data_IF_182023595972
#
_entry.id   IF_182023595972
#
_cell.length_a   1.000
_cell.length_b   1.000
_cell.length_c   1.000
_cell.angle_alpha   90.00
_cell.angle_beta   90.00
_cell.angle_gamma   90.00
#
_symmetry.space_group_name_H-M   'P 1'
#
loop_
_entity.id
_entity.type
_entity.pdbx_description
1 polymer ?
#
# COMPACT_ATOMS: atom_id res chain seq x y z
N UNK A 1 -16.66 15.67 8.38
CA UNK A 1 -16.10 16.98 8.93
C UNK A 1 -14.45 16.81 8.55
N UNK A 2 -14.27 17.94 7.66
CA UNK A 2 -12.63 18.12 6.83
C UNK A 2 -12.11 18.76 7.87
N UNK A 3 -10.81 18.31 8.26
CA UNK A 3 -9.98 19.08 9.38
C UNK A 3 -9.07 20.00 8.06
N UNK A 4 -8.74 20.71 8.85
CA UNK A 4 -7.61 21.78 7.63
C UNK A 4 -6.50 21.54 8.43
N UNK A 5 -5.31 21.18 7.81
CA UNK A 5 -4.13 21.15 8.39
C UNK A 5 -3.22 22.27 8.32
N UNK A 6 -2.35 22.30 8.95
CA UNK A 6 -1.59 23.97 9.14
C UNK A 6 -0.25 23.05 8.82
N UNK A 7 1.13 24.35 8.15
CA UNK A 7 2.22 23.98 7.76
C UNK A 7 2.64 23.00 8.23
N UNK A 8 2.72 23.04 9.59
CA UNK A 8 3.41 22.16 10.90
C UNK A 8 3.39 20.23 10.47
N UNK A 9 2.23 19.98 10.39
CA UNK A 9 1.55 19.11 10.42
C UNK A 9 1.40 18.21 9.09
N UNK A 10 1.58 19.55 8.12
CA UNK A 10 1.70 19.10 6.12
C UNK A 10 3.45 18.77 6.15
N UNK A 11 4.32 19.49 6.71
CA UNK A 11 5.69 19.17 6.82
C UNK A 11 5.90 18.25 7.28
N UNK A 12 5.62 17.47 8.60
CA UNK A 12 5.17 16.35 9.05
C UNK A 12 5.23 15.29 8.72
N UNK A 13 3.93 15.00 8.01
CA UNK A 13 3.36 14.34 6.64
C UNK A 13 4.05 13.96 5.60
N UNK A 14 4.53 14.67 5.07
CA UNK A 14 5.40 15.10 3.86
C UNK A 14 6.50 14.05 4.32
N UNK A 15 7.58 14.61 5.56
CA UNK A 15 8.44 13.83 6.03
C UNK A 15 8.49 12.22 6.22
N UNK A 16 7.21 11.67 6.85
CA UNK A 16 6.67 10.64 6.72
C UNK A 16 6.20 9.84 5.77
N UNK A 17 5.67 10.66 4.67
CA UNK A 17 5.09 9.43 3.58
C UNK A 17 5.88 9.35 2.66
N UNK A 18 7.08 10.70 2.64
CA UNK A 18 8.14 10.16 1.44
C UNK A 18 9.02 9.17 2.16
N UNK A 19 9.11 9.50 3.47
CA UNK A 19 10.58 8.66 4.16
C UNK A 19 10.14 7.36 4.23
N UNK A 20 8.63 6.49 4.40
CA UNK A 20 8.24 5.80 4.02
C UNK A 20 8.01 5.28 2.43
N UNK A 21 8.06 5.95 1.41
CA UNK A 21 8.09 6.01 0.03
C UNK A 21 9.90 5.61 -0.56
N UNK A 22 10.49 5.99 0.24
CA UNK A 22 11.97 5.86 0.38
C UNK A 22 12.40 4.34 0.77
N UNK A 23 12.27 3.99 2.11
CA UNK A 23 12.13 2.66 2.43
C UNK A 23 11.83 1.88 1.44
N UNK A 24 10.40 1.75 1.06
CA UNK A 24 9.81 0.66 0.00
C UNK A 24 10.94 0.72 -0.88
N UNK A 25 11.47 1.67 -1.78
CA UNK A 25 12.27 1.89 -2.79
C UNK A 25 13.22 0.88 -2.34
N UNK A 26 13.89 1.18 -0.98
CA UNK A 26 15.10 0.28 -0.82
C UNK A 26 15.01 -1.27 -0.59
N UNK A 27 13.58 -1.44 -0.26
CA UNK A 27 13.29 -2.54 -0.36
C UNK A 27 12.82 -3.57 -1.63
N UNK A 28 12.14 -2.78 -2.40
CA UNK A 28 11.89 -3.15 -3.65
C UNK A 28 13.68 -3.00 -4.80
N UNK A 29 14.06 -2.23 -3.98
CA UNK A 29 16.21 -2.83 -4.65
C UNK A 29 16.46 -4.31 -3.70
N UNK A 30 16.45 -4.41 -2.67
CA UNK A 30 16.63 -5.84 -2.43
C UNK A 30 15.98 -6.95 -2.71
N UNK A 31 14.83 -6.62 -3.25
CA UNK A 31 14.01 -7.84 -3.82
C UNK A 31 13.99 -7.99 -5.25
N UNK A 32 15.15 -7.39 -5.78
CA UNK A 32 15.17 -7.38 -7.41
C UNK A 32 13.88 -6.50 -7.89
N UNK A 33 13.67 -5.64 -7.55
CA UNK A 33 11.75 -5.28 -8.07
C UNK A 33 12.29 -3.86 -8.92
N UNK A 34 13.29 -3.21 -9.16
CA UNK A 34 13.55 -1.92 -9.29
C UNK A 34 14.02 -2.20 -11.21
N UNK A 35 13.84 -1.58 -11.82
CA UNK A 35 13.69 -1.29 -13.03
C UNK A 35 15.12 -1.80 -13.99
N UNK A 36 16.34 -1.45 -13.12
CA UNK A 36 17.30 -1.57 -13.85
C UNK A 36 17.85 -3.38 -13.55
N UNK A 37 17.20 -3.99 -12.45
CA UNK A 37 17.20 -5.14 -12.12
C UNK A 37 16.18 -6.03 -13.04
N UNK A 38 15.19 -5.37 -13.38
CA UNK A 38 14.19 -6.11 -14.50
C UNK A 38 15.20 -6.70 -15.76
N UNK A 39 15.13 -8.06 -15.83
CA UNK A 39 16.26 -8.40 -16.68
C UNK A 39 15.88 -8.13 -18.36
N UNK A 40 15.29 -7.35 -18.45
CA UNK A 40 14.44 -6.51 -19.97
C UNK A 40 13.58 -7.72 -20.45
N UNK A 41 12.51 -7.91 -20.19
CA UNK A 41 11.68 -9.09 -20.49
C UNK A 41 10.85 -8.86 -21.51
N UNK A 42 10.69 -9.82 -22.41
CA UNK A 42 10.19 -9.89 -23.52
C UNK A 42 8.51 -9.85 -23.46
N UNK A 43 8.34 -10.55 -22.60
CA UNK A 43 6.84 -10.21 -22.92
C UNK A 43 6.11 -9.37 -21.75
N UNK A 44 5.19 -8.62 -21.41
CA UNK A 44 4.80 -7.90 -21.11
C UNK A 44 3.17 -7.86 -21.24
N UNK A 45 2.31 -7.21 -20.08
CA UNK A 45 1.09 -7.44 -19.51
C UNK A 45 0.50 -6.40 -19.41
N UNK A 46 -0.60 -5.87 -20.11
CA UNK A 46 -0.82 -4.41 -20.74
C UNK A 46 -2.54 -4.37 -20.17
N UNK A 47 -2.98 -5.64 -20.27
CA UNK A 47 -4.33 -6.14 -20.32
C UNK A 47 -5.28 -4.49 -20.79
N UNK A 48 -6.57 -4.41 -20.55
CA UNK A 48 -7.75 -3.45 -20.95
C UNK A 48 -6.98 -1.89 -20.24
N UNK A 49 -5.82 -1.78 -19.64
CA UNK A 49 -5.67 -0.56 -19.04
C UNK A 49 -5.35 0.28 -19.82
N UNK A 50 -5.53 1.76 -19.71
CA UNK A 50 -5.50 2.89 -21.13
C UNK A 50 -3.92 3.53 -20.56
N UNK A 51 -3.85 3.16 -19.00
CA UNK A 51 -2.96 4.09 -18.94
C UNK A 51 -1.42 2.85 -18.62
N UNK A 52 -1.30 2.14 -19.21
CA UNK A 52 -0.48 1.21 -19.04
C UNK A 52 0.07 1.12 -20.61
N UNK A 53 -1.33 1.03 -21.63
CA UNK A 53 -1.32 1.01 -22.65
C UNK A 53 -0.95 2.67 -23.31
N UNK A 54 -1.14 3.65 -22.14
CA UNK A 54 -0.38 5.19 -22.82
C UNK A 54 1.44 5.40 -22.70
N UNK A 55 1.33 4.58 -21.31
CA UNK A 55 2.92 4.37 -21.51
C UNK A 55 4.12 3.94 -22.11
N UNK A 56 3.21 2.63 -22.39
CA UNK A 56 4.31 1.94 -23.90
C UNK A 56 4.31 2.39 -25.00
N UNK A 57 3.12 3.01 -25.36
CA UNK A 57 2.84 3.64 -26.14
C UNK A 57 4.08 5.16 -26.92
N UNK A 58 4.26 5.55 -25.42
CA UNK A 58 5.35 6.77 -25.21
C UNK A 58 6.79 6.24 -25.93
N UNK A 59 7.19 5.17 -25.64
CA UNK A 59 8.63 4.32 -25.74
C UNK A 59 9.53 4.29 -24.88
N UNK A 60 8.73 4.77 -23.36
CA UNK A 60 9.38 5.12 -22.44
C UNK A 60 9.59 3.70 -22.39
N UNK A 61 8.90 2.50 -22.00
CA UNK A 61 9.40 1.36 -21.87
C UNK A 61 10.71 0.64 -22.43
N UNK A 62 10.48 0.83 -23.55
CA UNK A 62 11.88 0.38 -24.27
C UNK A 62 13.09 1.19 -24.43
N UNK A 63 13.26 2.61 -24.08
CA UNK A 63 14.12 3.17 -23.68
C UNK A 63 14.86 2.43 -22.45
N UNK A 64 13.87 2.12 -21.53
CA UNK A 64 14.56 1.75 -20.26
C UNK A 64 15.38 0.40 -20.77
N UNK A 65 14.22 -0.28 -21.43
CA UNK A 65 14.45 -1.74 -21.62
C UNK A 65 16.25 -1.77 -22.40
N UNK A 66 16.31 -0.92 -23.68
CA UNK A 66 17.24 -0.76 -24.54
C UNK A 66 18.72 -0.76 -23.73
N UNK A 67 18.75 0.03 -22.57
CA UNK A 67 19.98 0.49 -22.27
C UNK A 67 19.81 0.73 -20.28
N UNK A 68 20.58 -0.09 -20.22
CA UNK A 68 21.03 -0.70 -18.09
C UNK A 68 21.14 1.25 -17.35
N UNK A 69 21.65 1.51 -18.21
CA UNK A 69 22.35 3.07 -17.56
C UNK A 69 21.08 3.85 -17.33
N UNK A 70 19.93 3.62 -18.20
CA UNK A 70 18.99 4.95 -18.37
C UNK A 70 17.88 4.69 -17.18
N UNK A 71 17.75 2.84 -17.21
CA UNK A 71 17.04 2.26 -16.18
C UNK A 71 17.31 2.56 -14.47
N UNK A 72 18.83 2.38 -14.49
CA UNK A 72 19.67 2.68 -13.22
C UNK A 72 19.46 4.04 -13.00
N UNK A 73 19.58 5.14 -13.73
CA UNK A 73 19.61 6.34 -13.72
C UNK A 73 17.86 6.61 -13.50
N UNK A 74 17.00 6.12 -14.10
CA UNK A 74 15.46 6.58 -13.73
C UNK A 74 15.55 5.54 -12.01
N UNK A 75 15.97 4.66 -11.60
CA UNK A 75 15.38 4.27 -10.30
C UNK A 75 16.24 5.61 -9.21
N UNK A 76 17.51 5.65 -9.74
CA UNK A 76 18.53 6.74 -9.09
C UNK A 76 17.62 7.46 -8.71
N UNK A 77 16.98 8.44 -9.55
CA UNK A 77 16.29 9.64 -9.43
C UNK A 77 14.96 9.68 -8.58
N UNK A 78 14.61 8.70 -9.09
CA UNK A 78 12.90 8.12 -8.23
C UNK A 78 13.46 8.13 -7.05
N UNK A 79 14.33 7.37 -6.81
CA UNK A 79 15.16 7.16 -4.84
C UNK A 79 15.33 8.67 -4.49
N UNK A 80 16.02 9.34 -5.03
CA UNK A 80 17.13 10.50 -4.80
C UNK A 80 15.37 11.49 -4.33
N UNK A 81 14.61 11.32 -5.27
CA UNK A 81 13.50 12.71 -5.16
C UNK A 81 12.02 12.40 -3.84
N UNK A 82 12.29 11.12 -3.63
CA UNK A 82 11.68 11.23 -2.34
C UNK A 82 12.15 11.07 -1.20
N UNK A 83 14.43 11.19 -1.13
CA UNK A 83 14.76 11.46 -0.21
C UNK A 83 14.59 13.41 0.03
N UNK A 84 14.66 14.29 -1.02
CA UNK A 84 14.60 15.40 -1.51
C UNK A 84 13.48 16.04 -0.90
N UNK A 85 12.40 15.02 -1.20
CA UNK A 85 11.09 15.74 -0.83
C UNK A 85 10.94 15.68 1.11
N UNK A 86 11.63 14.19 1.72
CA UNK A 86 11.82 14.31 3.25
C UNK A 86 12.80 15.76 3.62
N UNK A 87 13.69 16.14 2.97
CA UNK A 87 14.78 16.80 3.76
C UNK A 87 14.36 18.26 3.06
N UNK A 88 13.18 18.46 1.77
CA UNK A 88 12.78 19.67 1.50
C UNK A 88 11.43 19.82 1.34
N UNK A 89 10.18 19.54 2.44
CA UNK A 89 9.27 19.18 2.78
C UNK A 89 8.01 20.08 2.03
N UNK A 90 8.25 21.31 2.22
CA UNK A 90 8.10 23.08 1.50
C UNK A 90 7.89 23.02 0.08
N UNK A 91 8.56 22.13 -0.73
CA UNK A 91 8.93 22.14 -2.35
C UNK A 91 7.94 20.82 -3.34
N UNK A 92 6.75 21.90 -3.05
CA UNK A 92 5.61 21.04 -4.26
C UNK A 92 5.99 20.41 -5.34
N UNK A 93 7.10 20.96 -6.37
CA UNK A 93 7.25 20.23 -7.14
C UNK A 93 8.07 19.00 -7.13
N UNK A 94 8.59 18.68 -6.10
CA UNK A 94 9.27 17.36 -5.73
C UNK A 94 8.42 16.34 -5.25
N UNK A 95 7.10 16.48 -4.73
CA UNK A 95 6.08 15.50 -5.10
C UNK A 95 5.27 15.25 -6.12
N UNK A 96 5.69 16.15 -6.59
CA UNK A 96 5.08 16.13 -8.34
C UNK A 96 6.16 15.51 -9.08
N UNK A 97 7.22 15.80 -9.20
CA UNK A 97 7.77 14.68 -10.02
C UNK A 97 8.29 13.25 -9.32
N UNK A 98 8.44 13.17 -8.38
CA UNK A 98 8.41 11.79 -7.28
C UNK A 98 6.69 11.17 -7.47
N UNK A 99 5.75 11.70 -7.88
CA UNK A 99 4.43 10.93 -7.97
C UNK A 99 4.35 10.48 -9.74
N UNK A 100 5.15 11.34 -10.33
CA UNK A 100 5.18 11.02 -12.28
C UNK A 100 5.93 10.04 -12.22
N UNK A 101 7.27 9.92 -11.77
CA UNK A 101 8.57 8.84 -11.72
C UNK A 101 7.49 7.60 -10.87
N UNK A 102 7.19 7.96 -9.85
CA UNK A 102 6.79 6.87 -8.96
C UNK A 102 5.21 5.74 -9.90
N UNK A 103 4.62 6.81 -10.67
CA UNK A 103 3.86 6.44 -11.68
C UNK A 103 3.99 5.80 -12.90
N UNK A 104 4.96 6.05 -13.82
CA UNK A 104 5.78 5.27 -14.44
C UNK A 104 6.41 4.30 -13.55
N UNK A 105 7.35 3.94 -12.46
CA UNK A 105 7.84 2.67 -11.92
C UNK A 105 6.72 1.77 -12.13
N UNK A 106 5.52 2.11 -11.63
CA UNK A 106 4.54 0.82 -10.88
C UNK A 106 4.15 0.12 -12.22
N UNK A 107 3.61 1.60 -13.27
CA UNK A 107 3.41 0.70 -14.97
C UNK A 107 4.01 -0.24 -15.19
N UNK A 108 5.29 0.47 -15.35
CA UNK A 108 6.32 -0.80 -15.78
C UNK A 108 6.46 -2.06 -15.30
N UNK A 109 6.29 -1.49 -13.86
CA UNK A 109 6.80 -2.65 -13.33
C UNK A 109 5.83 -4.09 -13.24
N UNK A 110 4.53 -3.62 -12.91
CA UNK A 110 3.38 -4.67 -13.02
C UNK A 110 3.21 -4.88 -14.74
N UNK A 111 3.61 -4.60 -15.60
CA UNK A 111 3.38 -4.91 -16.98
C UNK A 111 5.06 -5.82 -17.02
N UNK A 112 5.86 -5.44 -16.89
CA UNK A 112 7.16 -6.68 -16.74
C UNK A 112 7.28 -7.42 -15.78
N UNK A 113 6.21 -7.88 -14.91
CA UNK A 113 6.63 -8.49 -14.01
C UNK A 113 4.99 -9.56 -14.36
N UNK A 114 3.86 -9.18 -15.39
CA UNK A 114 2.77 -9.86 -15.97
C UNK A 114 1.87 -9.73 -14.83
N UNK A 115 2.12 -9.46 -13.68
CA UNK A 115 1.15 -9.81 -12.07
C UNK A 115 0.77 -8.07 -11.70
N UNK A 116 -0.35 -7.99 -11.26
CA UNK A 116 -0.42 -6.54 -10.96
C UNK A 116 -0.10 -6.49 -9.34
N UNK A 117 1.05 -5.68 -8.97
CA UNK A 117 1.39 -5.42 -7.78
C UNK A 117 0.74 -4.16 -7.26
N UNK A 118 -0.78 -4.63 -6.57
CA UNK A 118 -1.71 -3.76 -6.02
C UNK A 118 -0.97 -3.12 -5.14
N UNK A 119 0.22 -3.41 -3.94
CA UNK A 119 0.67 -3.04 -3.14
C UNK A 119 1.19 -1.46 -3.39
N UNK A 120 1.55 -1.12 -4.31
CA UNK A 120 2.41 0.50 -4.69
C UNK A 120 1.23 1.33 -5.13
N UNK A 121 0.47 0.62 -6.00
CA UNK A 121 -0.34 1.74 -6.85
C UNK A 121 -0.82 2.87 -6.31
N UNK A 122 -1.98 2.41 -4.90
CA UNK A 122 -2.44 3.09 -4.07
C UNK A 122 -1.26 4.42 -3.13
N UNK A 123 -0.10 4.31 -3.31
CA UNK A 123 0.69 4.86 -2.40
C UNK A 123 0.96 6.17 -3.84
N UNK A 124 0.72 5.84 -5.34
CA UNK A 124 0.55 7.20 -6.17
C UNK A 124 -0.74 8.08 -5.50
N UNK A 125 -1.72 7.79 -4.43
CA UNK A 125 -3.17 8.12 -4.61
C UNK A 125 -2.54 8.65 -2.68
N UNK A 126 -2.01 8.07 -2.18
CA UNK A 126 -1.30 9.21 -1.09
C UNK A 126 -0.31 10.07 -1.60
N UNK A 127 0.30 9.89 -2.64
CA UNK A 127 1.35 11.37 -3.08
C UNK A 127 0.61 12.68 -3.08
N UNK A 128 -0.67 12.47 -4.25
CA UNK A 128 -1.53 13.13 -4.57
C UNK A 128 -1.88 14.85 -4.03
N UNK A 129 -2.39 14.68 -2.48
CA UNK A 129 -2.50 15.86 -1.80
C UNK A 129 -1.23 16.48 -1.93
N UNK A 130 -0.16 16.11 -1.41
CA UNK A 130 1.36 16.67 -1.18
C UNK A 130 2.21 17.38 -2.46
N UNK A 131 1.23 17.23 -3.54
CA UNK A 131 1.58 17.98 -5.02
C UNK A 131 0.87 19.84 -5.14
N UNK A 132 -0.11 20.23 -4.17
CA UNK A 132 -0.61 21.14 -3.98
C UNK A 132 -0.04 22.13 -2.85
N UNK A 133 -0.07 23.49 -3.50
CA UNK A 133 0.30 24.50 -2.44
C UNK A 133 -0.50 24.79 -1.86
N UNK A 134 -1.61 25.35 -1.84
CA UNK A 134 -2.79 25.55 -0.83
C UNK A 134 -3.19 24.60 0.29
N UNK A 135 -2.65 25.26 1.34
CA UNK A 135 -3.16 23.59 2.60
C UNK A 135 -5.17 23.67 2.36
N UNK A 136 -5.30 24.52 1.91
CA UNK A 136 -7.34 24.14 2.07
C UNK A 136 -7.00 22.80 1.08
N UNK A 137 -6.25 23.30 -0.22
CA UNK A 137 -6.71 21.83 -1.39
C UNK A 137 -6.46 20.78 -0.46
N UNK A 138 -4.71 20.40 -0.06
CA UNK A 138 -4.03 19.53 0.55
C UNK A 138 -5.01 18.91 1.85
N UNK A 139 -5.47 19.79 2.55
CA UNK A 139 -6.41 19.56 3.42
C UNK A 139 -7.75 18.56 3.01
N UNK A 140 -8.79 19.29 2.07
CA UNK A 140 -9.69 19.04 1.44
C UNK A 140 -9.18 16.99 0.55
N UNK A 141 -8.28 17.07 -0.48
CA UNK A 141 -7.56 16.02 -1.10
C UNK A 141 -6.99 15.03 0.15
N UNK A 142 -6.73 15.03 1.34
CA UNK A 142 -6.16 14.78 2.17
C UNK A 142 -7.25 13.26 3.13
N UNK A 143 -8.61 14.76 3.22
CA UNK A 143 -9.26 14.23 4.03
C UNK A 143 -10.73 13.02 2.48
N UNK A 144 -10.51 13.65 1.79
CA UNK A 144 -10.76 12.22 0.61
C UNK A 144 -10.33 11.35 0.53
N UNK A 145 -8.83 11.41 0.75
CA UNK A 145 -7.88 9.99 0.74
C UNK A 145 -8.43 9.39 1.80
N UNK A 146 -8.65 9.48 2.88
CA UNK A 146 -9.41 8.49 4.28
C UNK A 146 -11.05 8.16 3.49
N UNK A 147 -11.68 8.28 2.88
CA UNK A 147 -12.77 8.07 2.07
C UNK A 147 -12.59 7.00 1.18
N UNK A 148 -11.19 7.62 0.21
CA UNK A 148 -10.88 6.61 -0.66
C UNK A 148 -10.13 5.08 0.49
N UNK A 149 -9.48 5.17 1.22
CA UNK A 149 -8.45 3.87 1.79
C UNK A 149 -10.29 3.35 2.72
N UNK A 150 -11.42 3.75 3.23
CA UNK A 150 -12.34 3.43 3.74
C UNK A 150 -12.80 2.82 2.47
N UNK A 151 -13.16 3.51 1.23
CA UNK A 151 -13.52 2.51 0.08
C UNK A 151 -12.99 0.85 -0.07
N UNK A 152 -11.77 1.27 -0.06
CA UNK A 152 -10.45 -0.11 -0.18
C UNK A 152 -10.82 -0.99 0.12
N UNK A 153 -10.87 -0.89 1.83
CA UNK A 153 -11.15 -1.97 2.59
C UNK A 153 -13.04 -2.17 2.70
N UNK A 154 -13.53 -1.64 2.22
CA UNK A 154 -15.11 -2.15 2.74
C UNK A 154 -15.72 -2.49 1.35
N UNK A 155 -15.27 -2.20 0.30
CA UNK A 155 -15.34 -2.81 -0.82
C UNK A 155 -15.00 -4.03 -1.13
N UNK A 156 -14.26 -3.92 -0.70
CA UNK A 156 -13.27 -5.69 -0.34
C UNK A 156 -14.01 -6.47 0.65
N UNK A 157 -14.70 -6.07 1.75
CA UNK A 157 -15.45 -6.79 2.06
C UNK A 157 -16.70 -7.24 1.79
N UNK A 158 -17.32 -5.85 0.80
CA UNK A 158 -18.60 -6.59 0.13
C UNK A 158 -18.50 -7.88 -0.99
N UNK A 159 -17.22 -7.50 -2.05
CA UNK A 159 -17.16 -8.27 -2.72
C UNK A 159 -16.84 -9.95 -2.24
N UNK A 160 -16.04 -10.07 -1.23
CA UNK A 160 -16.35 -10.81 -0.42
C UNK A 160 -17.71 -11.82 0.19
N UNK A 161 -18.71 -10.87 0.43
CA UNK A 161 -20.02 -11.16 1.19
C UNK A 161 -20.80 -11.17 -0.28
N UNK A 162 -20.71 -10.92 -1.21
CA UNK A 162 -21.49 -10.57 -2.55
C UNK A 162 -20.96 -12.03 -3.32
N UNK A 163 -19.78 -12.83 -3.22
CA UNK A 163 -19.31 -13.68 -3.87
C UNK A 163 -19.64 -14.99 -3.19
N UNK A 164 -19.91 -14.71 -1.97
CA UNK A 164 -21.09 -15.46 -0.86
C UNK A 164 -19.42 -16.49 -0.04
N UNK A 165 -17.74 -16.22 -0.58
CA UNK A 165 -17.00 -16.43 0.09
C UNK A 165 -16.87 -16.82 1.66
N UNK A 166 -17.29 -15.91 2.10
CA UNK A 166 -18.05 -16.18 3.40
C UNK A 166 -18.58 -17.40 4.09
N UNK A 167 -19.22 -17.86 2.87
CA UNK A 167 -20.18 -19.08 3.47
C UNK A 167 -20.11 -20.30 2.49
N UNK A 168 -18.19 -19.91 1.73
CA UNK A 168 -17.67 -21.53 1.31
C UNK A 168 -16.85 -21.82 2.38
N UNK A 169 -17.03 -22.63 2.72
CA UNK A 169 -16.16 -23.58 3.70
C UNK A 169 -14.78 -24.10 3.48
N UNK A 170 -14.86 -23.98 2.59
CA UNK A 170 -13.07 -24.54 1.54
C UNK A 170 -12.74 -23.15 1.13
N UNK A 171 -13.27 -21.85 1.32
CA UNK A 171 -12.15 -21.11 0.82
C UNK A 171 -10.99 -20.34 1.15
N UNK A 172 -11.17 -20.46 2.80
CA UNK A 172 -10.08 -20.37 3.50
C UNK A 172 -8.58 -21.21 3.21
N UNK A 173 -9.01 -22.46 3.42
CA UNK A 173 -8.36 -23.43 3.31
C UNK A 173 -7.52 -23.03 1.80
N UNK A 174 -8.37 -23.47 0.58
CA UNK A 174 -7.78 -23.38 -0.48
C UNK A 174 -7.56 -21.75 -1.11
N UNK A 175 -7.28 -20.78 -0.04
CA UNK A 175 -6.27 -19.75 0.08
C UNK A 175 -5.43 -19.92 0.71
N UNK A 176 -5.02 -20.57 1.79
CA UNK A 176 -3.81 -20.97 2.46
C UNK A 176 -2.77 -21.56 1.14
N UNK A 177 -3.43 -22.94 0.92
CA UNK A 177 -2.99 -24.25 -0.33
C UNK A 177 -2.38 -23.09 -1.42
N UNK A 178 -3.10 -22.68 -1.65
CA UNK A 178 -2.97 -21.85 -2.82
C UNK A 178 -1.77 -20.84 -2.78
N UNK A 179 -1.36 -20.22 -1.90
CA UNK A 179 -0.43 -19.05 -2.01
C UNK A 179 0.90 -19.68 -1.81
N UNK A 180 0.92 -21.19 -0.87
CA UNK A 180 1.94 -21.83 -0.50
C UNK A 180 2.62 -22.99 -1.76
N UNK A 181 1.39 -22.74 -3.00
CA UNK A 181 1.72 -23.86 -4.12
C UNK A 181 3.23 -23.93 -4.49
N UNK A 182 3.39 -22.80 -4.67
CA UNK A 182 5.03 -22.54 -5.63
C UNK A 182 6.33 -23.47 -4.72
N UNK A 183 5.85 -23.08 -3.21
CA UNK A 183 6.97 -23.19 -2.48
C UNK A 183 6.92 -24.43 -2.13
N UNK A 184 6.03 -25.54 -2.07
CA UNK A 184 5.60 -26.54 -1.79
C UNK A 184 6.10 -27.40 -2.85
N UNK A 185 6.26 -27.19 -4.12
CA UNK A 185 6.78 -27.51 -5.99
C UNK A 185 8.12 -27.53 -5.64
N UNK A 186 8.90 -26.86 -4.90
CA UNK A 186 10.28 -26.68 -4.72
C UNK A 186 10.65 -28.35 -4.05
N UNK A 187 11.61 -29.51 -5.17
CA UNK A 187 12.24 -30.37 -4.37
C UNK A 187 12.78 -30.35 -3.35
N UNK A 188 12.58 -30.85 -2.40
CA UNK A 188 13.30 -30.83 -0.57
C UNK A 188 12.83 -29.72 0.13
N UNK A 189 11.75 -29.10 -0.21
CA UNK A 189 11.49 -27.87 0.23
C UNK A 189 10.78 -28.65 2.03
N UNK A 190 11.04 -28.15 3.11
CA UNK A 190 10.72 -28.37 4.35
C UNK A 190 10.05 -27.01 4.67
N UNK A 191 8.96 -27.43 5.18
CA UNK A 191 8.05 -26.38 5.72
C UNK A 191 8.14 -26.15 7.04
N UNK A 192 8.76 -24.42 7.42
CA UNK A 192 8.81 -24.02 8.77
C UNK A 192 8.16 -24.06 10.08
N UNK A 193 8.04 -23.81 10.82
CA UNK A 193 7.16 -24.22 11.99
C UNK A 193 6.21 -22.95 11.43
N UNK A 194 5.85 -22.05 10.81
CA UNK A 194 5.06 -21.42 10.83
C UNK A 194 4.15 -21.42 10.07
N UNK A 195 5.00 -21.84 8.55
CA UNK A 195 4.06 -22.61 7.40
C UNK A 195 3.22 -23.90 8.00
N UNK A 196 3.63 -24.83 8.67
CA UNK A 196 3.24 -26.17 9.18
C UNK A 196 1.97 -25.64 10.05
N UNK A 197 2.06 -24.59 10.80
CA UNK A 197 1.32 -24.60 12.13
C UNK A 197 -0.23 -24.14 11.03
N UNK A 198 -0.12 -23.11 9.65
CA UNK A 198 -1.03 -22.50 8.89
C UNK A 198 -1.20 -23.89 8.30
N UNK A 199 -0.70 -24.92 7.22
CA UNK A 199 -1.11 -26.06 6.88
C UNK A 199 -2.29 -26.91 7.90
N UNK A 200 -1.69 -26.88 9.23
CA UNK A 200 -2.61 -27.75 10.66
C UNK A 200 -3.77 -26.59 10.58
N UNK A 201 -3.95 -25.44 10.46
CA UNK A 201 -4.89 -24.55 10.74
C UNK A 201 -5.57 -25.05 9.41
N UNK A 202 -5.52 -25.00 8.56
CA UNK A 202 -6.33 -25.41 6.80
C UNK A 202 -6.87 -26.83 6.42
N UNK A 203 -6.11 -27.48 7.69
CA UNK A 203 -6.75 -29.09 7.95
C UNK A 203 -8.21 -28.86 8.71
N UNK A 204 -8.16 -27.42 9.49
CA UNK A 204 -9.46 -27.94 10.32
C UNK A 204 -10.69 -26.83 9.80
N UNK A 205 -11.50 -27.21 9.03
CA UNK A 205 -12.53 -26.39 8.31
C UNK A 205 -12.99 -25.21 8.89
N UNK A 206 -13.81 -25.47 10.34
CA UNK A 206 -14.48 -24.63 10.97
C UNK A 206 -13.55 -23.32 11.52
N UNK A 207 -11.99 -23.29 11.63
CA UNK A 207 -11.63 -22.70 12.27
C UNK A 207 -10.74 -21.88 11.30
N UNK A 208 -10.81 -22.38 10.19
CA UNK A 208 -10.21 -21.98 8.68
C UNK A 208 -11.55 -20.74 8.58
N UNK A 209 -12.81 -21.37 8.56
CA UNK A 209 -14.06 -20.43 8.36
C UNK A 209 -13.79 -19.54 9.20
N UNK A 210 -13.93 -19.85 10.65
CA UNK A 210 -14.18 -18.47 11.49
C UNK A 210 -12.83 -17.51 11.42
N UNK A 211 -11.79 -17.91 10.95
CA UNK A 211 -10.47 -16.92 10.19
C UNK A 211 -10.78 -15.80 9.39
N UNK A 212 -11.37 -16.37 8.11
CA UNK A 212 -12.11 -15.99 7.10
C UNK A 212 -13.25 -14.85 7.22
N UNK A 213 -14.43 -15.30 8.62
CA UNK A 213 -15.09 -14.42 8.68
C UNK A 213 -14.66 -13.11 9.76
N UNK A 214 -13.11 -13.08 10.09
CA UNK A 214 -13.24 -11.92 11.31
C UNK A 214 -11.94 -11.75 10.26
N UNK A 215 -11.60 -11.67 9.45
CA UNK A 215 -10.73 -11.22 8.30
C UNK A 215 -12.30 -10.03 7.81
N UNK A 216 -13.13 -10.60 7.14
CA UNK A 216 -14.41 -10.00 6.58
C UNK A 216 -14.49 -9.14 7.36
N UNK A 217 -14.91 -9.40 8.64
CA UNK A 217 -15.46 -8.20 9.73
C UNK A 217 -14.74 -6.98 9.80
N UNK A 218 -13.12 -7.40 9.65
CA UNK A 218 -12.09 -6.31 10.26
C UNK A 218 -12.07 -5.39 9.00
N UNK A 219 -11.89 -6.34 7.49
CA UNK A 219 -12.48 -5.22 6.26
C UNK A 219 -13.60 -4.62 6.75
N UNK A 220 -14.77 -4.74 6.89
CA UNK A 220 -16.29 -4.06 6.97
C UNK A 220 -16.42 -2.79 8.07
N UNK A 221 -15.61 -3.24 9.24
CA UNK A 221 -15.26 -2.58 9.91
C UNK A 221 -15.08 -0.81 9.54
N UNK A 222 -14.39 -0.91 8.29
CA UNK A 222 -13.83 0.06 7.58
C UNK A 222 -15.13 1.60 7.11
N UNK A 223 -16.57 0.54 6.58
CA UNK A 223 -17.39 1.56 6.97
C UNK A 223 -17.79 2.17 7.47
N UNK A 224 -17.33 2.18 9.15
CA UNK A 224 -17.71 3.50 10.18
C UNK A 224 -16.87 5.01 9.69
N UNK A 225 -16.12 4.55 8.92
CA UNK A 225 -15.32 5.66 8.38
C UNK A 225 -16.16 6.89 7.61
N UNK A 226 -17.02 6.18 7.10
CA UNK A 226 -17.78 6.96 6.45
C UNK A 226 -18.75 7.89 7.13
N UNK A 227 -19.16 7.26 8.18
CA UNK A 227 -20.27 7.86 8.79
C UNK A 227 -19.50 8.85 9.96
N UNK A 228 -18.65 8.26 11.10
CA UNK A 228 -17.45 8.96 11.81
C UNK A 228 -16.08 9.05 11.94
N UNK A 229 -15.68 9.73 13.05
CA UNK A 229 -14.11 9.96 13.10
C UNK A 229 -13.65 9.51 14.28
N UNK A 230 -14.55 9.21 15.10
CA UNK A 230 -15.00 8.92 16.47
C UNK A 230 -13.78 7.44 16.52
N UNK A 231 -13.83 6.56 15.51
CA UNK A 231 -13.05 5.57 15.96
C UNK A 231 -12.07 5.26 14.92
N UNK A 232 -11.61 6.13 14.22
CA UNK A 232 -10.26 6.30 13.12
C UNK A 232 -9.53 5.88 14.17
N UNK A 233 -8.92 5.56 15.36
CA UNK A 233 -7.48 4.96 16.68
C UNK A 233 -7.84 3.82 15.98
N UNK A 234 -9.40 3.09 16.08
CA UNK A 234 -9.46 1.82 16.30
C UNK A 234 -9.28 1.26 14.73
N UNK A 235 -9.91 2.24 13.81
CA UNK A 235 -9.67 0.97 12.11
C UNK A 235 -8.07 1.25 12.17
N UNK A 236 -7.20 2.24 12.48
CA UNK A 236 -5.94 2.41 12.29
C UNK A 236 -5.43 0.75 12.89
N UNK A 237 -5.78 0.52 13.94
CA UNK A 237 -5.29 -0.98 14.69
C UNK A 237 -6.17 -2.20 14.48
N UNK A 238 -7.01 -1.94 13.64
CA UNK A 238 -7.56 -3.01 13.01
C UNK A 238 -6.92 -3.38 11.67
N UNK A 239 -6.81 -1.96 10.78
CA UNK A 239 -6.27 -2.06 9.82
C UNK A 239 -4.37 -2.83 9.90
N UNK A 240 -4.25 -2.40 10.60
CA UNK A 240 -2.71 -3.18 10.92
C UNK A 240 -2.83 -4.63 11.26
N UNK A 241 -3.25 -4.98 12.25
CA UNK A 241 -3.87 -6.43 12.86
C UNK A 241 -4.39 -6.67 11.52
N UNK A 242 -4.85 -6.62 10.45
CA UNK A 242 -5.53 -7.23 9.39
C UNK A 242 -4.48 -7.56 8.52
N UNK A 243 -3.61 -6.50 8.43
CA UNK A 243 -2.56 -6.87 8.01
C UNK A 243 -1.45 -8.11 7.98
N UNK A 244 -1.02 -7.93 9.33
CA UNK A 244 -0.20 -8.50 9.92
C UNK A 244 -0.45 -9.86 9.75
N UNK A 245 -2.21 -10.18 10.18
CA UNK A 245 -2.76 -11.51 10.04
C UNK A 245 -2.84 -12.11 8.68
N UNK A 246 -3.30 -11.32 7.82
CA UNK A 246 -3.46 -11.71 6.35
C UNK A 246 -1.92 -11.85 5.84
N UNK A 247 -0.57 -11.82 6.54
CA UNK A 247 0.74 -11.48 5.86
C UNK A 247 1.04 -13.34 6.68
N UNK A 248 1.07 -13.35 7.69
CA UNK A 248 0.61 -15.16 8.40
C UNK A 248 0.36 -15.84 7.93
N UNK A 249 -1.32 -15.09 7.67
CA UNK A 249 -2.30 -16.85 7.40
C UNK A 249 -2.29 -17.25 6.04
N UNK A 250 -1.77 -16.29 5.11
CA UNK A 250 -2.09 -16.46 3.83
C UNK A 250 -0.49 -16.31 2.95
N UNK A 251 0.26 -15.95 3.35
CA UNK A 251 1.84 -14.91 3.03
C UNK A 251 1.44 -14.09 1.85
N UNK A 252 0.54 -13.63 2.34
CA UNK A 252 0.51 -11.69 1.42
C UNK A 252 0.39 -10.72 2.47
N UNK A 253 1.56 -10.18 2.13
CA UNK A 253 2.36 -8.69 2.55
C UNK A 253 1.37 -7.52 2.46
N UNK A 254 1.08 -6.81 2.90
CA UNK A 254 0.42 -5.53 2.78
C UNK A 254 1.47 -4.38 3.36
N UNK A 255 2.47 -4.61 3.87
CA UNK A 255 3.26 -3.87 4.66
C UNK A 255 3.48 -2.09 4.28
N UNK A 256 3.70 -2.43 2.32
CA UNK A 256 3.70 -1.08 1.71
C UNK A 256 2.49 0.09 2.47
N UNK A 257 1.41 -0.53 2.29
CA UNK A 257 -0.02 0.05 2.43
C UNK A 257 0.07 0.65 4.00
N UNK A 258 0.78 0.36 5.19
CA UNK A 258 0.54 0.52 6.11
C UNK A 258 0.80 2.30 6.45
N UNK A 259 1.23 2.85 5.80
CA UNK A 259 1.48 4.11 5.60
C UNK A 259 0.43 5.01 5.41
N UNK A 260 -0.87 4.29 4.15
CA UNK A 260 -1.88 4.73 4.31
C UNK A 260 -3.31 4.75 5.28
N UNK A 261 -2.74 4.45 6.54
CA UNK A 261 -3.55 4.39 7.87
C UNK A 261 -2.79 5.95 8.54
N UNK A 262 -2.52 6.26 8.23
CA UNK A 262 -1.58 7.95 8.49
C UNK A 262 -3.03 9.13 8.06
N UNK A 263 -4.31 8.61 7.37
CA UNK A 263 -5.32 9.52 6.86
C UNK A 263 -6.64 9.25 8.02
N UNK A 264 -6.26 8.43 8.83
CA UNK A 264 -7.07 8.20 10.16
C UNK A 264 -6.47 8.99 11.58
N UNK A 265 -5.61 9.92 10.86
CA UNK A 265 -4.69 10.67 12.38
C UNK A 265 -5.10 11.76 12.32
N UNK A 266 -5.45 12.09 13.74
CA UNK A 266 -6.42 13.53 13.78
C UNK A 266 -5.38 14.71 13.72
N UNK A 267 -5.33 15.70 12.60
CA UNK A 267 -4.25 16.92 12.54
C UNK A 267 -3.57 17.05 13.93
N UNK A 268 -4.59 17.71 15.28
CA UNK A 268 -4.23 18.16 16.03
C UNK A 268 -3.08 16.96 16.86
N UNK A 269 -2.76 15.61 16.82
CA UNK A 269 -1.97 14.35 16.93
C UNK A 269 -0.85 14.68 16.37
N UNK A 270 -0.78 15.63 14.83
CA UNK A 270 0.38 15.57 14.28
C UNK A 270 1.02 16.82 14.41
N UNK A 271 0.06 18.20 14.74
CA UNK A 271 1.15 19.18 15.23
C UNK A 271 1.55 19.78 16.69
N UNK A 272 1.10 18.80 17.73
CA UNK A 272 1.54 18.80 18.93
C UNK A 272 2.78 18.17 19.31
N UNK A 273 3.69 19.02 20.10
CA UNK A 273 4.57 18.80 20.48
C UNK A 273 4.70 17.73 21.88
N UNK A 274 5.70 16.63 21.85
CA UNK A 274 5.42 15.45 22.62
C UNK A 274 5.20 15.87 24.17
N UNK A 275 5.74 17.28 24.44
CA UNK A 275 5.74 18.04 25.49
C UNK A 275 4.19 18.32 26.32
N UNK A 276 3.41 18.84 25.29
CA UNK A 276 1.90 19.25 25.25
C UNK A 276 1.12 18.30 25.60
N UNK A 277 1.49 17.14 24.70
CA UNK A 277 0.39 16.30 25.16
C UNK A 277 0.15 15.55 26.39
N UNK A 278 0.66 15.33 27.47
CA UNK A 278 0.67 14.72 28.65
C UNK A 278 -0.31 15.89 29.67
N UNK A 279 0.25 17.32 29.53
CA UNK A 279 -0.84 18.12 30.33
C UNK A 279 -2.49 17.98 29.63
N UNK A 280 -2.87 17.79 28.48
CA UNK A 280 -3.94 18.25 27.72
C UNK A 280 -5.01 16.71 28.66
N UNK A 281 -4.14 15.42 28.88
CA UNK A 281 -4.81 14.32 29.08
C UNK A 281 -5.24 14.27 30.62
N UNK A 282 -4.92 15.15 31.17
CA UNK A 282 -5.35 15.30 32.74
C UNK A 282 -6.11 16.43 33.27
N UNK A 283 -6.76 17.29 32.16
CA UNK A 283 -7.95 18.10 32.04
C UNK A 283 -8.90 17.59 31.41
#
# INVERSE_FOLDING_TARGET
MIHFFNDIARTRLTRWVFGWLFLVLLYQWSANLMISQLESPVLLRVDLDLTYWLVHLTGIGEFFRSSYFAAFSFDFFLTVLCLVAVLFPKRTIVPILTGLFFLIYCVLLNSYQCWHYHNLITLILLIVPFCFRSLKTFSILFAGLRYAVAYIYASAAIWKLVRGSVFNEGQMKWLIQHNYVDRLAVEGYELNFLENMMFQLSNYSTLSSIALIIGVAMEASFLIAFFTRKFDRHLIIIGVVFHLITAVLVDVSFLQLWILFLVFLPPDRITSSPTTWFQRQKA
#
